data_IF_256705120241
#
_entry.id   IF_256705120241
#
_cell.length_a   1.000
_cell.length_b   1.000
_cell.length_c   1.000
_cell.angle_alpha   90.00
_cell.angle_beta   90.00
_cell.angle_gamma   90.00
#
_symmetry.space_group_name_H-M   'P 1'
#
loop_
_entity.id
_entity.type
_entity.pdbx_description
1 polymer ?
#
# COMPACT_ATOMS: atom_id res chain seq x y z
N UNK A 1 -9.36 -24.11 -3.49
CA UNK A 1 -10.09 -23.33 -4.66
C UNK A 1 -10.12 -22.25 -4.33
N UNK A 2 -8.96 -21.25 -3.60
CA UNK A 2 -8.80 -19.74 -3.55
C UNK A 2 -7.31 -19.94 -4.48
N UNK A 3 -6.85 -18.70 -4.85
CA UNK A 3 -5.23 -18.52 -4.70
C UNK A 3 -5.24 -17.05 -4.40
N UNK A 4 -3.51 -16.51 -3.85
CA UNK A 4 -3.64 -15.14 -3.35
C UNK A 4 -2.33 -14.68 -4.51
N UNK A 5 -1.98 -13.90 -4.82
CA UNK A 5 -0.85 -12.92 -5.40
C UNK A 5 -0.57 -11.99 -4.15
N UNK A 6 1.09 -12.16 -3.58
CA UNK A 6 1.42 -10.74 -2.97
C UNK A 6 2.28 -10.09 -4.56
N UNK A 7 1.96 -8.72 -4.35
CA UNK A 7 2.81 -7.92 -5.19
C UNK A 7 4.54 -8.41 -5.31
N UNK A 8 4.64 -9.04 -6.69
CA UNK A 8 6.33 -9.33 -7.01
C UNK A 8 6.45 -10.73 -6.34
N UNK A 9 5.33 -11.58 -5.63
CA UNK A 9 5.61 -12.68 -5.38
C UNK A 9 5.31 -14.16 -6.36
N UNK A 10 5.24 -15.35 -6.42
CA UNK A 10 4.66 -16.39 -7.38
C UNK A 10 3.26 -16.29 -6.23
N UNK A 11 2.21 -17.24 -7.32
CA UNK A 11 1.28 -17.32 -6.73
C UNK A 11 0.92 -18.71 -5.34
N UNK A 12 0.14 -18.30 -4.64
CA UNK A 12 0.17 -19.25 -3.39
C UNK A 12 -1.21 -19.77 -3.51
N UNK A 13 -1.41 -20.97 -3.61
CA UNK A 13 -2.72 -21.71 -3.78
C UNK A 13 -3.08 -22.09 -2.07
N UNK A 14 -4.90 -22.20 -1.77
CA UNK A 14 -5.53 -22.50 -0.22
C UNK A 14 -5.09 -23.45 -0.10
N UNK A 15 -4.38 -23.95 1.09
CA UNK A 15 -4.42 -25.25 1.57
C UNK A 15 -5.58 -25.40 2.57
N UNK A 16 -6.85 -26.36 2.69
CA UNK A 16 -7.71 -26.70 3.15
C UNK A 16 -7.43 -26.80 4.88
N UNK A 17 -7.82 -26.20 6.16
CA UNK A 17 -7.73 -26.89 7.50
C UNK A 17 -8.13 -27.86 7.57
N UNK A 18 -7.01 -28.89 7.86
CA UNK A 18 -8.50 -30.21 8.74
C UNK A 18 -9.11 -30.21 9.50
N UNK A 19 -10.02 -30.85 9.69
CA UNK A 19 -11.10 -31.22 10.46
C UNK A 19 -12.52 -29.74 10.07
N UNK A 20 -12.15 -29.03 9.36
CA UNK A 20 -13.16 -27.68 8.67
C UNK A 20 -14.31 -28.54 7.34
N UNK A 21 -14.16 -29.82 7.03
CA UNK A 21 -15.22 -30.05 6.03
C UNK A 21 -14.91 -29.34 4.45
N UNK A 22 -14.18 -28.86 4.09
CA UNK A 22 -14.01 -27.92 2.89
C UNK A 22 -14.09 -26.17 3.15
N UNK A 23 -14.34 -25.62 4.10
CA UNK A 23 -15.19 -24.72 4.40
C UNK A 23 -14.28 -23.60 5.05
N UNK A 24 -13.01 -24.02 6.13
CA UNK A 24 -12.24 -23.32 5.49
C UNK A 24 -10.82 -23.11 4.98
N UNK A 25 -10.26 -22.17 4.98
CA UNK A 25 -8.77 -22.43 3.83
C UNK A 25 -7.74 -21.49 4.64
N UNK A 26 -6.43 -21.75 4.12
CA UNK A 26 -5.44 -20.72 4.59
C UNK A 26 -4.39 -20.43 3.55
N UNK A 27 -3.91 -19.74 3.45
CA UNK A 27 -2.94 -19.33 2.29
C UNK A 27 -2.15 -18.06 3.70
N UNK A 28 -0.23 -19.58 3.35
CA UNK A 28 0.42 -18.47 4.23
C UNK A 28 1.51 -17.91 2.86
N UNK A 29 2.11 -16.98 3.51
CA UNK A 29 2.78 -15.92 1.86
C UNK A 29 4.38 -15.86 3.06
N UNK A 30 4.84 -16.23 2.95
CA UNK A 30 6.32 -16.24 3.63
C UNK A 30 7.77 -15.71 3.23
N UNK A 31 7.32 -15.60 1.89
CA UNK A 31 8.12 -14.91 0.79
C UNK A 31 8.16 -13.66 0.62
N UNK A 32 7.13 -12.56 1.28
CA UNK A 32 7.01 -11.63 0.83
C UNK A 32 8.12 -10.64 1.48
N UNK A 33 8.95 -9.98 0.81
CA UNK A 33 10.49 -9.14 0.94
C UNK A 33 9.85 -8.22 1.57
N UNK A 34 9.83 -7.48 2.65
CA UNK A 34 8.73 -6.25 3.20
C UNK A 34 8.78 -4.99 2.43
N UNK A 35 7.98 -5.09 1.55
CA UNK A 35 7.69 -4.00 0.99
C UNK A 35 6.56 -2.74 1.51
N UNK A 36 6.93 -1.83 2.07
CA UNK A 36 6.11 -0.88 3.29
C UNK A 36 4.75 -0.52 2.23
N UNK A 37 4.16 -1.15 1.36
CA UNK A 37 2.96 -1.14 0.91
C UNK A 37 3.05 -2.75 0.01
N UNK A 38 2.37 -3.48 0.82
CA UNK A 38 1.76 -4.66 -1.04
C UNK A 38 0.41 -4.42 -0.96
N UNK A 39 0.24 -5.10 -2.12
CA UNK A 39 -0.98 -5.61 -3.13
C UNK A 39 -1.01 -7.12 -2.74
N UNK A 40 -2.22 -7.49 -2.24
CA UNK A 40 -2.84 -8.70 -2.68
C UNK A 40 -3.88 -8.62 -2.79
N UNK A 41 -3.32 -9.89 -4.23
CA UNK A 41 -5.15 -10.45 -4.69
C UNK A 41 -5.09 -11.58 -4.48
N UNK A 42 -6.77 -11.59 -3.84
CA UNK A 42 -7.10 -12.91 -3.80
C UNK A 42 -8.03 -13.21 -4.33
N UNK A 43 -8.80 -14.40 -5.24
CA UNK A 43 -9.72 -14.95 -5.68
C UNK A 43 -9.66 -16.43 -6.26
N UNK A 44 -11.11 -17.04 -6.75
CA UNK A 44 -11.52 -18.37 -6.73
C UNK A 44 -10.97 -19.01 -8.01
N UNK A 45 -10.03 -20.34 -7.91
CA UNK A 45 -9.63 -20.80 -8.99
C UNK A 45 -10.87 -21.40 -10.25
N UNK A 46 -10.65 -20.85 -11.74
CA UNK A 46 -11.83 -21.11 -12.21
C UNK A 46 -12.22 -22.22 -12.52
N UNK A 47 -11.38 -23.46 -11.87
CA UNK A 47 -11.77 -24.94 -11.87
C UNK A 47 -12.84 -25.24 -10.97
N UNK A 48 -13.34 -24.36 -10.12
CA UNK A 48 -14.16 -24.58 -9.19
C UNK A 48 -15.13 -23.94 -8.74
N UNK A 49 -16.42 -24.33 -8.62
CA UNK A 49 -17.50 -23.94 -8.57
C UNK A 49 -18.19 -23.61 -7.23
N UNK A 50 -18.01 -22.39 -7.18
CA UNK A 50 -18.27 -21.97 -5.95
C UNK A 50 -19.87 -21.51 -5.53
N UNK A 51 -20.38 -22.13 -4.12
CA UNK A 51 -22.07 -22.13 -4.25
C UNK A 51 -22.66 -21.14 -4.34
N UNK A 52 -23.88 -20.09 -4.91
CA UNK A 52 -24.03 -19.05 -5.18
C UNK A 52 -24.42 -18.67 -3.86
N UNK A 53 -25.19 -19.70 -2.58
CA UNK A 53 -26.14 -19.40 -1.46
C UNK A 53 -24.89 -19.30 -0.20
N UNK A 54 -23.54 -19.43 -0.71
CA UNK A 54 -22.03 -19.31 0.18
C UNK A 54 -21.59 -18.19 -0.10
N UNK A 55 -21.04 -17.54 0.71
CA UNK A 55 -20.00 -16.37 1.05
C UNK A 55 -18.51 -16.81 1.53
N UNK A 56 -17.61 -16.57 0.86
CA UNK A 56 -16.56 -17.02 1.72
C UNK A 56 -15.66 -15.19 1.86
N UNK A 57 -15.52 -15.44 3.49
CA UNK A 57 -15.04 -14.16 4.80
C UNK A 57 -13.53 -14.37 4.76
N UNK A 58 -12.95 -13.21 4.48
CA UNK A 58 -11.58 -12.87 4.04
C UNK A 58 -10.99 -12.69 5.46
N UNK A 59 -9.91 -13.11 5.96
CA UNK A 59 -9.18 -12.62 7.27
C UNK A 59 -7.54 -12.82 6.80
N UNK A 60 -6.92 -11.44 7.72
CA UNK A 60 -5.49 -11.42 7.65
C UNK A 60 -5.18 -11.57 9.01
N UNK A 61 -3.96 -11.63 9.22
CA UNK A 61 -3.16 -12.20 10.50
C UNK A 61 -1.47 -11.84 9.76
N UNK A 62 -1.27 -10.05 10.18
CA UNK A 62 0.13 -9.75 9.73
C UNK A 62 1.17 -10.24 11.00
N UNK A 63 1.01 -10.28 12.23
CA UNK A 63 1.69 -10.62 13.07
C UNK A 63 1.42 -12.50 13.62
N UNK A 64 2.15 -12.68 14.21
CA UNK A 64 2.32 -14.31 14.84
C UNK A 64 1.38 -13.91 16.45
N UNK A 65 1.87 -12.99 16.45
CA UNK A 65 1.11 -12.36 18.12
C UNK A 65 -0.34 -11.35 17.61
N UNK A 66 -0.44 -11.62 16.33
CA UNK A 66 -1.95 -10.80 16.09
C UNK A 66 -2.72 -11.84 15.82
N UNK A 67 -4.65 -10.99 16.54
CA UNK A 67 -5.55 -11.82 15.48
C UNK A 67 -5.91 -11.61 14.31
N UNK A 68 -6.35 -12.59 14.05
CA UNK A 68 -7.49 -12.50 12.10
C UNK A 68 -8.52 -11.06 12.63
N UNK A 69 -7.66 -10.67 11.71
CA UNK A 69 -8.98 -9.39 11.46
C UNK A 69 -9.78 -9.65 9.65
N UNK A 70 -11.02 -9.32 9.63
CA UNK A 70 -11.89 -9.42 8.60
C UNK A 70 -11.50 -8.22 7.87
N UNK A 71 -11.58 -8.69 6.77
CA UNK A 71 -10.82 -8.05 5.67
C UNK A 71 -11.71 -7.61 4.30
N UNK A 72 -12.82 -9.04 4.05
CA UNK A 72 -13.62 -8.28 3.15
C UNK A 72 -14.38 -9.97 2.87
N UNK A 73 -14.79 -10.31 1.42
CA UNK A 73 -15.50 -11.33 1.17
C UNK A 73 -15.02 -11.42 -0.60
N UNK A 74 -15.47 -12.79 -0.91
CA UNK A 74 -15.56 -13.37 -2.08
C UNK A 74 -16.47 -13.87 -2.16
N UNK A 75 -17.02 -13.70 -3.46
CA UNK A 75 -18.70 -14.75 -3.84
C UNK A 75 -18.06 -15.15 -5.06
N UNK A 76 -19.17 -15.91 -5.78
CA UNK A 76 -19.62 -16.08 -7.34
C UNK A 76 -19.57 -15.18 -8.26
N UNK A 77 -20.79 -13.96 -7.46
CA UNK A 77 -20.70 -12.66 -8.39
C UNK A 77 -19.33 -11.98 -8.42
N UNK A 78 -18.65 -11.92 -7.35
CA UNK A 78 -17.38 -11.36 -7.02
C UNK A 78 -16.45 -12.40 -6.44
N UNK A 79 -15.85 -13.06 -7.85
CA UNK A 79 -14.59 -13.98 -8.07
C UNK A 79 -12.89 -13.56 -7.49
N UNK A 80 -13.14 -12.14 -7.42
CA UNK A 80 -11.73 -12.08 -7.06
C UNK A 80 -11.57 -10.57 -6.38
N UNK A 81 -10.89 -10.13 -5.06
CA UNK A 81 -10.80 -8.84 -4.85
C UNK A 81 -9.34 -8.38 -4.16
N UNK A 82 -8.61 -7.52 -4.56
CA UNK A 82 -7.83 -6.73 -4.28
C UNK A 82 -7.42 -5.98 -2.94
N UNK A 83 -6.40 -6.30 -2.03
CA UNK A 83 -6.11 -5.88 -0.89
C UNK A 83 -5.03 -5.10 -0.68
N UNK A 84 -5.07 -3.47 0.13
CA UNK A 84 -4.29 -3.00 0.19
C UNK A 84 -3.56 -3.21 1.57
N UNK A 85 -2.52 -3.98 1.88
CA UNK A 85 -2.04 -4.16 3.36
C UNK A 85 -1.05 -3.07 3.20
N UNK A 86 -1.16 -2.20 4.55
CA UNK A 86 -0.01 -1.34 4.80
C UNK A 86 0.69 -1.90 5.94
N UNK A 87 1.85 -2.70 5.83
CA UNK A 87 2.38 -3.33 6.63
C UNK A 87 3.04 -1.89 7.31
N UNK A 88 2.88 -1.92 9.23
CA UNK A 88 3.45 -1.07 10.11
C UNK A 88 5.09 -1.20 9.43
N UNK A 89 5.42 -0.13 9.29
CA UNK A 89 6.76 0.26 9.19
C UNK A 89 7.74 0.40 10.34
N UNK A 90 8.74 -0.94 10.78
CA UNK A 90 9.53 -0.50 11.95
C UNK A 90 10.48 0.54 11.91
N UNK A 91 10.00 1.89 11.31
CA UNK A 91 10.27 3.32 11.95
C UNK A 91 9.69 4.41 11.99
N UNK A 92 8.02 4.18 12.44
CA UNK A 92 6.78 5.15 13.31
C UNK A 92 8.53 5.04 14.94
N UNK A 93 9.41 5.61 14.45
CA UNK A 93 10.29 6.15 15.67
C UNK A 93 9.10 7.42 16.08
N UNK A 94 8.24 7.32 17.61
CA UNK A 94 7.81 8.55 17.88
C UNK A 94 8.34 9.60 18.33
N UNK A 95 8.60 10.42 17.45
CA UNK A 95 9.43 11.85 17.23
C UNK A 95 9.20 12.59 18.34
N UNK A 96 9.56 12.39 19.58
CA UNK A 96 9.44 14.06 20.03
C UNK A 96 10.44 14.71 19.59
N UNK A 97 9.55 16.10 19.51
CA UNK A 97 10.13 17.12 19.46
C UNK A 97 11.33 17.52 19.03
N UNK A 98 11.71 18.20 17.70
CA UNK A 98 13.13 18.48 17.76
C UNK A 98 13.54 18.79 15.66
N UNK A 99 13.58 20.03 15.73
CA UNK A 99 14.04 20.15 14.25
C UNK A 99 14.47 19.32 13.17
N UNK A 100 13.61 19.37 11.81
CA UNK A 100 13.82 17.95 11.14
C UNK A 100 14.84 18.59 9.97
N UNK A 101 15.93 17.88 9.73
CA UNK A 101 16.69 17.16 8.75
C UNK A 101 16.81 15.69 7.68
N UNK A 102 15.56 15.69 7.54
CA UNK A 102 15.11 14.36 7.03
C UNK A 102 15.80 13.79 6.01
N UNK A 103 17.02 13.52 6.30
CA UNK A 103 18.40 12.70 5.05
C UNK A 103 17.94 11.45 5.79
N UNK A 104 17.09 10.35 4.96
CA UNK A 104 16.84 9.20 5.22
C UNK A 104 17.93 8.57 3.93
N UNK A 105 19.18 7.86 4.80
CA UNK A 105 19.92 7.20 4.29
C UNK A 105 19.69 6.81 2.77
N UNK A 106 20.61 6.62 2.12
CA UNK A 106 20.61 5.92 1.38
C UNK A 106 21.61 4.19 1.67
N UNK A 107 20.98 2.94 1.81
CA UNK A 107 21.64 1.89 1.52
C UNK A 107 22.53 1.67 0.56
N UNK A 108 23.89 1.67 0.10
CA UNK A 108 24.34 1.29 -1.08
C UNK A 108 25.26 -0.03 -0.38
N UNK A 109 25.07 -1.11 -1.45
CA UNK A 109 25.63 -2.39 -0.99
C UNK A 109 26.84 -2.70 -0.20
N UNK A 110 26.82 -3.08 0.98
CA UNK A 110 28.61 -3.70 1.36
C UNK A 110 28.62 -5.35 1.98
N UNK A 111 29.40 -6.02 0.92
CA UNK A 111 29.35 -7.16 1.15
C UNK A 111 30.52 -7.07 2.16
N UNK A 112 30.43 -7.22 3.50
CA UNK A 112 31.51 -7.93 4.23
C UNK A 112 31.06 -8.18 5.72
N UNK A 113 31.17 -9.53 5.84
CA UNK A 113 31.48 -10.34 7.11
C UNK A 113 30.68 -10.28 8.22
N UNK A 114 30.81 -11.23 9.13
CA UNK A 114 29.53 -10.97 10.10
C UNK A 114 30.44 -10.53 11.58
N UNK A 115 30.14 -9.60 12.01
CA UNK A 115 30.48 -9.52 13.49
C UNK A 115 29.82 -10.11 14.59
N UNK A 116 30.42 -11.05 15.22
CA UNK A 116 29.98 -12.07 16.66
C UNK A 116 30.35 -11.04 17.49
N UNK A 117 29.62 -10.46 18.23
CA UNK A 117 29.47 -10.15 19.98
C UNK A 117 27.91 -9.35 19.89
N UNK A 118 26.92 -11.00 20.24
CA UNK A 118 25.83 -10.39 20.81
C UNK A 118 25.82 -10.15 22.06
N UNK A 119 24.95 -8.93 22.93
CA UNK A 119 23.90 -9.21 23.82
C UNK A 119 23.60 -7.72 24.15
N UNK A 120 22.35 -7.47 23.11
CA UNK A 120 20.97 -7.02 23.90
C UNK A 120 20.01 -6.62 23.02
N UNK A 121 19.17 -8.13 22.95
CA UNK A 121 18.29 -8.14 22.12
C UNK A 121 17.12 -7.72 22.85
N UNK A 122 16.94 -6.50 22.21
CA UNK A 122 15.46 -6.25 22.43
C UNK A 122 14.84 -4.69 21.10
N UNK A 123 15.19 -5.20 20.15
CA UNK A 123 14.22 -4.06 19.17
C UNK A 123 13.00 -5.60 18.37
N UNK A 124 11.99 -4.71 18.61
CA UNK A 124 10.53 -5.39 18.10
C UNK A 124 10.90 -4.64 16.62
N UNK A 125 11.75 -5.90 15.84
CA UNK A 125 11.61 -5.87 14.11
C UNK A 125 10.27 -6.68 14.02
N UNK A 126 8.86 -6.00 13.96
CA UNK A 126 7.90 -6.91 13.22
C UNK A 126 8.51 -6.36 11.61
N UNK A 127 9.66 -7.72 11.39
CA UNK A 127 9.39 -8.56 9.96
C UNK A 127 8.26 -9.25 9.97
N UNK A 128 7.45 -8.57 9.27
CA UNK A 128 6.23 -10.09 8.84
C UNK A 128 6.89 -10.74 7.63
N UNK A 129 7.75 -11.31 8.41
CA UNK A 129 7.96 -12.45 7.52
C UNK A 129 7.05 -13.85 7.10
N UNK A 130 5.98 -13.55 7.59
CA UNK A 130 4.41 -14.49 7.64
C UNK A 130 3.50 -13.89 7.77
N UNK A 131 2.71 -13.59 6.40
CA UNK A 131 1.54 -13.23 6.26
C UNK A 131 0.67 -14.30 6.52
N UNK A 132 -0.63 -14.49 6.66
CA UNK A 132 -1.82 -15.74 6.87
C UNK A 132 -2.77 -15.22 6.87
N UNK A 133 -3.25 -15.79 5.33
CA UNK A 133 -4.78 -15.61 4.84
C UNK A 133 -5.41 -16.41 5.66
N UNK A 134 -6.74 -16.26 6.24
CA UNK A 134 -8.02 -17.29 6.58
C UNK A 134 -8.76 -16.94 5.59
N UNK A 135 -9.52 -18.38 5.28
CA UNK A 135 -10.86 -18.11 4.19
C UNK A 135 -11.56 -18.88 4.88
N UNK A 136 -12.47 -18.12 5.25
CA UNK A 136 -13.93 -19.09 5.82
C UNK A 136 -15.12 -19.14 4.92
N UNK A 137 -15.68 -20.27 4.51
CA UNK A 137 -17.39 -20.38 3.52
C UNK A 137 -18.25 -20.39 4.34
N UNK A 138 -19.03 -19.51 4.50
CA UNK A 138 -19.70 -19.15 5.09
C UNK A 138 -21.38 -18.85 4.73
N UNK A 139 -22.43 -19.20 5.05
CA UNK A 139 -23.84 -18.84 4.15
C UNK A 139 -23.89 -17.34 3.91
N UNK A 140 -24.99 -16.92 2.98
CA UNK A 140 -24.16 -15.40 2.11
C UNK A 140 -24.76 -14.76 3.52
N UNK A 141 -26.25 -15.55 4.03
CA UNK A 141 -27.22 -13.90 5.19
C UNK A 141 -25.94 -14.00 6.71
N UNK A 142 -24.78 -14.78 6.74
CA UNK A 142 -24.78 -14.73 8.00
C UNK A 142 -23.04 -13.93 7.71
N UNK A 143 -22.52 -14.28 6.75
CA UNK A 143 -21.78 -13.29 5.90
C UNK A 143 -21.70 -11.95 5.87
N UNK A 144 -22.59 -11.66 5.04
CA UNK A 144 -22.92 -10.05 5.02
C UNK A 144 -23.27 -9.59 6.43
N UNK A 145 -23.89 -10.01 7.63
CA UNK A 145 -24.28 -9.21 9.25
C UNK A 145 -22.79 -9.29 9.32
N UNK A 146 -22.10 -9.99 9.54
CA UNK A 146 -20.04 -9.81 10.08
C UNK A 146 -19.56 -9.15 9.77
N UNK A 147 -20.14 -8.69 7.42
CA UNK A 147 -19.22 -7.69 6.98
C UNK A 147 -19.78 -6.54 7.34
N UNK A 148 -21.15 -6.33 7.14
CA UNK A 148 -22.18 -4.97 7.87
C UNK A 148 -21.62 -4.39 9.38
N UNK A 149 -20.94 -5.71 9.98
CA UNK A 149 -20.63 -4.89 11.41
C UNK A 149 -19.38 -4.78 11.39
N UNK A 150 -18.50 -4.89 10.68
CA UNK A 150 -17.36 -4.86 10.32
C UNK A 150 -16.72 -3.55 9.85
N UNK A 151 -18.27 -3.12 9.09
CA UNK A 151 -18.13 -1.64 7.94
C UNK A 151 -18.96 -0.54 8.71
N UNK A 152 -19.41 -0.86 10.15
CA UNK A 152 -19.83 -0.54 10.75
C UNK A 152 -19.01 0.27 11.86
N UNK A 153 -18.21 -1.30 12.71
CA UNK A 153 -17.05 -0.41 13.18
C UNK A 153 -16.03 0.50 12.85
N UNK A 154 -15.89 0.12 11.60
CA UNK A 154 -14.96 0.68 11.00
C UNK A 154 -15.06 2.37 10.55
N UNK A 155 -16.83 2.38 10.51
CA UNK A 155 -17.32 3.87 9.94
C UNK A 155 -17.13 4.71 11.50
N UNK A 156 -17.29 3.70 12.85
CA UNK A 156 -17.47 4.78 13.87
C UNK A 156 -15.99 4.95 14.62
N UNK A 157 -14.78 4.01 14.36
CA UNK A 157 -13.55 5.01 14.45
C UNK A 157 -13.39 6.36 13.48
N UNK A 158 -13.70 6.64 12.40
CA UNK A 158 -13.49 7.67 11.69
C UNK A 158 -14.34 9.11 12.44
N UNK A 159 -14.76 9.09 13.40
CA UNK A 159 -15.47 10.39 13.93
C UNK A 159 -14.28 10.80 15.12
N UNK A 160 -13.34 10.48 15.34
CA UNK A 160 -12.81 11.30 16.24
C UNK A 160 -11.20 11.03 15.76
N UNK A 161 -10.83 12.36 15.83
CA UNK A 161 -9.59 12.64 14.85
C UNK A 161 -8.69 12.24 15.56
N UNK A 162 -7.35 11.67 14.85
CA UNK A 162 -6.32 11.47 14.46
C UNK A 162 -5.73 10.38 13.07
N UNK A 163 -5.07 11.17 12.50
CA UNK A 163 -3.66 10.29 11.40
C UNK A 163 -3.99 9.01 10.81
N UNK A 164 -4.22 9.15 9.85
CA UNK A 164 -3.18 7.89 9.03
C UNK A 164 -3.17 6.70 9.13
N UNK A 165 -4.00 5.85 9.59
CA UNK A 165 -4.06 4.66 10.16
C UNK A 165 -5.15 3.98 10.03
N UNK A 166 -5.89 4.31 8.65
CA UNK A 166 -6.68 3.53 7.93
C UNK A 166 -6.33 2.04 6.85
N UNK A 167 -6.53 1.40 7.93
CA UNK A 167 -7.00 -0.11 6.53
C UNK A 167 -8.03 -0.41 6.30
N UNK A 168 -8.50 1.06 5.38
CA UNK A 168 -9.68 0.58 4.66
C UNK A 168 -9.83 -0.05 2.82
N UNK A 169 -10.75 -0.83 3.37
CA UNK A 169 -11.13 -1.72 1.73
C UNK A 169 -11.95 -0.81 1.14
N UNK A 170 -11.70 -0.97 -0.15
CA UNK A 170 -11.92 -0.16 -1.91
C UNK A 170 -11.68 0.84 -1.58
N UNK A 171 -10.91 1.51 -2.68
CA UNK A 171 -10.59 2.20 -3.75
C UNK A 171 -11.67 2.83 -3.44
N UNK A 172 -12.45 4.11 -2.82
CA UNK A 172 -13.35 4.71 -2.65
C UNK A 172 -14.38 4.37 -4.14
N UNK A 173 -15.56 3.87 -4.17
CA UNK A 173 -15.65 3.76 -5.59
C UNK A 173 -16.09 5.04 -6.47
N UNK A 174 -14.41 5.02 -7.48
CA UNK A 174 -14.47 6.46 -8.20
C UNK A 174 -15.37 6.12 -9.03
N UNK A 175 -17.03 6.59 -8.90
CA UNK A 175 -17.96 6.35 -9.76
C UNK A 175 -16.91 7.16 -10.79
N UNK A 176 -16.67 5.85 -11.79
CA UNK A 176 -15.82 6.59 -12.90
C UNK A 176 -15.36 7.50 -13.30
N UNK A 177 -14.68 7.89 -12.79
CA UNK A 177 -13.90 9.66 -13.00
C UNK A 177 -13.04 9.35 -13.91
N UNK A 178 -13.61 9.94 -15.26
CA UNK A 178 -13.01 9.42 -16.48
C UNK A 178 -11.96 10.81 -16.09
N UNK A 179 -10.79 11.00 -15.42
CA UNK A 179 -9.43 11.05 -15.17
C UNK A 179 -8.16 10.60 -16.59
N UNK A 180 -8.84 11.75 -17.74
CA UNK A 180 -8.16 11.26 -18.87
C UNK A 180 -7.05 12.59 -19.13
N UNK A 181 -6.97 13.46 -18.53
CA UNK A 181 -6.40 14.42 -18.34
C UNK A 181 -5.43 14.29 -16.68
N UNK A 182 -4.09 14.74 -16.75
CA UNK A 182 -2.90 15.10 -15.88
C UNK A 182 -3.83 16.50 -15.17
N UNK A 183 -4.18 17.52 -15.13
CA UNK A 183 -4.94 18.49 -14.73
C UNK A 183 -6.07 17.97 -14.07
N UNK A 184 -6.85 16.86 -14.45
CA UNK A 184 -7.85 16.35 -14.02
C UNK A 184 -7.45 15.48 -12.36
N UNK A 185 -6.29 15.01 -12.91
CA UNK A 185 -5.11 14.06 -11.34
C UNK A 185 -4.53 14.92 -10.70
N UNK A 186 -4.39 16.27 -10.63
CA UNK A 186 -3.74 17.05 -10.16
C UNK A 186 -5.20 17.77 -9.33
N UNK A 187 -6.08 18.36 -9.67
CA UNK A 187 -7.36 18.62 -8.89
C UNK A 187 -7.75 17.52 -8.00
N UNK A 188 -7.78 16.33 -8.52
CA UNK A 188 -8.31 15.13 -7.29
C UNK A 188 -7.63 14.87 -6.24
N UNK A 189 -6.17 14.51 -6.46
CA UNK A 189 -5.37 14.78 -5.61
C UNK A 189 -3.95 15.69 -5.46
N UNK A 190 -4.26 16.73 -5.06
CA UNK A 190 -3.50 17.83 -4.85
C UNK A 190 -2.25 17.75 -4.36
N UNK A 191 -2.25 16.91 -3.13
CA UNK A 191 -1.08 16.71 -2.18
C UNK A 191 -0.03 15.82 -2.81
N UNK A 192 -0.32 14.48 -3.65
CA UNK A 192 0.31 13.48 -4.18
C UNK A 192 1.16 14.03 -5.07
N UNK A 193 -0.09 14.30 -6.04
CA UNK A 193 1.09 15.63 -7.53
C UNK A 193 2.04 16.33 -6.70
N UNK A 194 1.68 17.27 -5.54
CA UNK A 194 2.67 17.95 -5.51
C UNK A 194 4.19 16.80 -4.98
N UNK A 195 3.95 16.01 -3.90
CA UNK A 195 4.49 15.33 -3.37
C UNK A 195 5.71 14.23 -4.67
N UNK A 196 5.02 14.27 -5.67
CA UNK A 196 5.44 13.33 -6.74
C UNK A 196 6.20 14.35 -8.00
N UNK A 197 5.93 15.50 -8.06
CA UNK A 197 6.71 16.25 -8.67
C UNK A 197 8.11 16.94 -7.60
N UNK A 198 8.10 17.34 -6.28
CA UNK A 198 9.40 17.73 -5.95
C UNK A 198 10.14 16.38 -5.56
N UNK A 199 9.41 15.07 -5.64
CA UNK A 199 10.68 13.91 -5.85
C UNK A 199 10.98 13.76 -7.05
N UNK A 200 10.61 14.01 -8.41
CA UNK A 200 10.79 14.30 -9.81
C UNK A 200 11.65 15.47 -10.49
N UNK A 201 11.50 16.52 -9.49
CA UNK A 201 12.56 17.96 -9.53
C UNK A 201 14.13 17.45 -8.51
N UNK A 202 13.65 17.05 -7.75
CA UNK A 202 14.71 16.49 -7.10
C UNK A 202 15.56 15.76 -7.50
N UNK A 203 15.32 14.69 -8.48
CA UNK A 203 15.97 13.75 -9.23
C UNK A 203 16.82 14.78 -10.42
N UNK A 204 15.69 15.50 -11.25
CA UNK A 204 16.06 16.30 -12.02
C UNK A 204 17.24 17.11 -11.91
N UNK A 205 17.30 17.83 -10.72
CA UNK A 205 18.13 18.76 -9.66
C UNK A 205 19.53 18.15 -9.40
N UNK A 206 19.67 16.64 -8.99
CA UNK A 206 20.69 15.68 -8.76
C UNK A 206 21.28 15.53 -10.29
N UNK A 207 20.80 15.27 -11.18
CA UNK A 207 21.39 14.91 -12.75
C UNK A 207 21.74 16.00 -13.24
N UNK A 208 20.93 17.03 -13.10
CA UNK A 208 21.57 18.26 -13.52
C UNK A 208 22.79 19.10 -13.16
N UNK A 209 22.77 18.43 -11.61
CA UNK A 209 24.74 19.07 -10.84
C UNK A 209 25.42 18.28 -11.39
N UNK A 210 25.47 17.52 -11.99
CA UNK A 210 26.25 15.98 -12.97
C UNK A 210 26.60 16.89 -13.82
N UNK A 211 26.26 17.38 -14.10
CA UNK A 211 26.73 18.43 -15.62
C UNK A 211 27.70 19.94 -15.61
N UNK A 212 27.11 20.48 -14.29
CA UNK A 212 28.11 21.70 -13.87
C UNK A 212 29.30 21.90 -14.33
N UNK A 213 29.73 22.09 -15.60
CA UNK A 213 31.39 22.92 -15.60
C UNK A 213 31.36 24.08 -15.31
N UNK A 214 32.82 24.52 -15.38
CA UNK A 214 32.83 25.61 -14.88
C UNK A 214 32.63 26.89 -15.84
N UNK A 215 32.49 26.09 -17.12
CA UNK A 215 32.12 27.18 -18.53
C UNK A 215 30.61 27.33 -18.06
N UNK A 216 29.62 27.22 -17.29
CA UNK A 216 28.43 27.37 -16.92
C UNK A 216 27.02 27.47 -17.57
N UNK A 217 27.45 26.03 -18.08
CA UNK A 217 26.36 25.66 -19.16
C UNK A 217 24.61 25.63 -18.82
N UNK A 218 24.74 24.97 -17.78
CA UNK A 218 23.27 25.38 -16.51
C UNK A 218 23.56 25.85 -15.16
N UNK A 219 22.42 26.73 -15.56
CA UNK A 219 21.97 28.00 -14.78
C UNK A 219 21.39 27.40 -13.52
N UNK A 220 21.74 26.52 -12.53
CA UNK A 220 20.75 26.15 -11.66
C UNK A 220 19.90 27.28 -10.72
N UNK A 221 20.74 28.32 -10.50
CA UNK A 221 19.43 29.43 -10.32
C UNK A 221 18.50 29.90 -11.18
N UNK A 222 18.22 29.60 -12.13
CA UNK A 222 17.08 29.59 -13.36
C UNK A 222 15.99 28.35 -12.87
N UNK A 223 16.90 27.34 -12.67
CA UNK A 223 15.74 26.34 -12.51
C UNK A 223 15.29 26.00 -11.40
N UNK A 224 15.75 26.74 -10.18
CA UNK A 224 15.49 27.41 -8.71
C UNK A 224 14.22 27.73 -9.10
N UNK A 225 14.34 28.71 -9.78
CA UNK A 225 13.62 30.44 -10.17
C UNK A 225 11.91 29.63 -10.71
N UNK A 226 11.93 28.76 -11.38
CA UNK A 226 11.68 28.16 -12.21
C UNK A 226 10.35 27.27 -11.49
N UNK A 227 11.54 26.12 -10.91
CA UNK A 227 10.51 25.19 -9.48
C UNK A 227 9.71 25.98 -8.61
N UNK A 228 10.09 27.38 -7.97
CA UNK A 228 9.23 28.12 -7.25
C UNK A 228 8.08 28.82 -8.20
N UNK A 229 8.11 28.81 -8.79
CA UNK A 229 6.95 29.65 -10.06
C UNK A 229 6.23 28.61 -10.57
N UNK A 230 6.71 27.14 -10.54
CA UNK A 230 5.93 25.73 -10.77
C UNK A 230 4.83 25.16 -9.31
N UNK A 231 5.50 25.31 -8.36
CA UNK A 231 5.07 24.84 -7.12
C UNK A 231 4.16 26.21 -6.63
N UNK A 232 4.11 27.22 -7.14
CA UNK A 232 3.01 28.78 -6.89
C UNK A 232 2.00 28.22 -8.10
N UNK A 233 2.23 28.05 -9.17
CA UNK A 233 1.35 27.77 -10.02
C UNK A 233 0.84 26.44 -9.87
N UNK A 234 0.94 25.46 -9.59
CA UNK A 234 0.32 24.18 -9.08
C UNK A 234 -0.74 23.60 -7.99
N UNK A 235 0.02 24.80 -7.17
CA UNK A 235 -1.32 24.87 -6.08
C UNK A 235 -2.08 25.97 -6.26
N UNK A 236 -2.06 26.88 -6.80
CA UNK A 236 -3.10 27.58 -7.25
C UNK A 236 -4.19 26.82 -8.70
N UNK A 237 -4.04 26.55 -9.43
CA UNK A 237 -4.25 25.95 -10.66
C UNK A 237 -3.65 24.44 -10.99
N UNK A 238 -4.34 23.41 -10.34
CA UNK A 238 -3.47 22.27 -11.19
C UNK A 238 -4.07 21.63 -12.75
N UNK A 239 -5.01 22.70 -13.21
CA UNK A 239 -5.16 22.38 -14.48
C UNK A 239 -3.72 22.69 -15.78
N UNK A 240 -3.28 23.68 -15.58
CA UNK A 240 -2.21 24.26 -16.38
C UNK A 240 -1.39 23.02 -16.91
N UNK A 241 -1.25 21.58 -16.09
CA UNK A 241 -0.57 20.83 -16.47
C UNK A 241 -1.46 20.33 -17.87
N UNK A 242 -2.58 20.25 -18.21
CA UNK A 242 -2.82 19.88 -19.83
C UNK A 242 -2.59 20.65 -20.75
N UNK A 243 -2.21 21.57 -20.04
CA UNK A 243 -1.99 22.88 -21.08
C UNK A 243 -0.10 22.87 -21.52
N UNK A 244 0.64 22.14 -20.94
CA UNK A 244 1.78 21.67 -20.97
C UNK A 244 1.81 20.58 -21.65
N UNK A 245 0.81 19.42 -21.12
CA UNK A 245 1.00 17.84 -21.83
C UNK A 245 0.42 18.04 -23.39
N UNK A 246 -0.32 19.48 -24.17
CA UNK A 246 -1.00 18.75 -25.22
C UNK A 246 -0.16 19.31 -26.55
N UNK A 247 0.98 19.40 -26.47
CA UNK A 247 1.85 19.27 -27.93
C UNK A 247 1.63 18.56 -28.71
#
# INVERSE_FOLDING_TARGET
MFAAIASGNPLQSSVEVANSNGLQHTIVLSSTKPKSYSHITLFILPNVTFPPNYLATVYFKLGPLEEFKLFGYLSAEKPSAIFKVKLPNSSSTSQTNGYGDGLGEIDMDEDAEPNINGMNAQNNSNNISELIIGISIEPREEGMTKLQEWKNQMNAQRSEGMSESSMALTRPLMSSRNIATAGQLARVYPALTQELAAKIVQHAYNYLSGFLDSAGNVSIKRFDTWWDKFKKRLANDGTFLDEVTSN
#
